data_IF_449933317797
#
_entry.id   IF_449933317797
#
_cell.length_a   1.000
_cell.length_b   1.000
_cell.length_c   1.000
_cell.angle_alpha   90.00
_cell.angle_beta   90.00
_cell.angle_gamma   90.00
#
_symmetry.space_group_name_H-M   'P 1'
#
loop_
_entity.id
_entity.type
_entity.pdbx_description
1 polymer ?
#
# COMPACT_ATOMS: atom_id res chain seq x y z
N UNK A 1 -37.24 5.68 42.47
CA UNK A 1 -36.92 4.30 41.56
C UNK A 1 -35.97 4.87 41.37
N UNK A 2 -34.58 4.14 41.53
CA UNK A 2 -33.27 3.96 41.18
C UNK A 2 -33.15 3.09 40.18
N UNK A 3 -32.44 3.15 39.00
CA UNK A 3 -31.86 2.07 38.39
C UNK A 3 -30.49 2.71 37.58
N UNK A 4 -29.88 2.51 38.01
CA UNK A 4 -28.24 2.83 37.38
C UNK A 4 -28.29 2.26 36.17
N UNK A 5 -27.90 2.90 34.88
CA UNK A 5 -26.64 2.26 33.96
C UNK A 5 -25.83 2.75 33.79
N UNK A 6 -24.95 2.40 34.53
CA UNK A 6 -23.27 1.97 34.67
C UNK A 6 -23.02 1.81 32.84
N UNK A 7 -21.92 3.16 32.29
CA UNK A 7 -21.24 2.99 30.97
C UNK A 7 -19.99 3.42 31.44
N UNK A 8 -18.99 2.45 31.10
CA UNK A 8 -17.77 2.09 31.14
C UNK A 8 -17.02 3.02 30.44
N UNK A 9 -15.95 4.10 31.10
CA UNK A 9 -14.74 4.73 30.96
C UNK A 9 -13.66 3.70 29.88
N UNK A 10 -13.53 3.26 29.01
CA UNK A 10 -12.61 2.81 28.07
C UNK A 10 -11.94 3.55 27.55
N UNK A 11 -10.86 4.08 28.26
CA UNK A 11 -9.37 4.49 27.62
C UNK A 11 -8.75 3.38 27.06
N UNK A 12 -9.19 3.43 26.05
CA UNK A 12 -8.23 2.30 24.67
C UNK A 12 -7.08 3.38 24.42
N UNK A 13 -6.37 3.03 24.32
CA UNK A 13 -4.93 3.49 23.14
C UNK A 13 -4.95 3.26 22.51
N UNK A 14 -5.35 3.97 21.37
CA UNK A 14 -5.56 4.41 20.22
C UNK A 14 -4.57 4.10 19.08
N UNK A 15 -3.76 3.14 19.06
CA UNK A 15 -2.92 2.83 17.89
C UNK A 15 -3.03 3.72 16.65
N UNK A 16 -2.51 4.15 16.12
CA UNK A 16 -2.97 5.03 14.70
C UNK A 16 -3.13 3.89 13.59
N UNK A 17 -3.98 3.58 13.39
CA UNK A 17 -4.09 3.15 12.61
C UNK A 17 -3.76 3.71 10.91
N UNK A 18 -2.80 2.96 10.43
CA UNK A 18 -2.59 2.99 9.53
C UNK A 18 -3.28 2.73 8.08
N UNK A 19 -4.84 3.05 8.21
CA UNK A 19 -5.69 2.69 6.87
C UNK A 19 -6.44 4.01 6.81
N UNK A 20 -5.88 4.91 6.55
CA UNK A 20 -7.15 5.98 5.97
C UNK A 20 -7.76 5.41 4.39
N UNK A 21 -8.11 4.05 4.45
CA UNK A 21 -8.86 3.75 3.39
C UNK A 21 -10.18 4.98 3.36
N UNK A 22 -10.04 6.07 2.47
CA UNK A 22 -10.62 6.52 1.87
C UNK A 22 -11.77 6.54 1.38
N UNK A 23 -12.72 6.64 1.90
CA UNK A 23 -13.82 6.23 1.44
C UNK A 23 -14.49 7.27 0.64
N UNK A 24 -14.50 7.35 -0.66
CA UNK A 24 -15.06 8.46 -1.51
C UNK A 24 -13.78 8.71 -2.36
N UNK A 25 -12.58 7.93 -2.58
CA UNK A 25 -11.38 8.50 -3.91
C UNK A 25 -12.06 7.87 -5.43
N UNK A 26 -12.55 9.07 -5.72
CA UNK A 26 -12.43 8.85 -7.83
C UNK A 26 -11.38 7.88 -8.07
N UNK A 27 -11.69 6.65 -8.57
CA UNK A 27 -11.29 5.69 -9.22
C UNK A 27 -10.44 5.94 -10.80
N UNK A 28 -11.03 7.39 -11.06
CA UNK A 28 -10.32 7.79 -12.23
C UNK A 28 -9.58 8.84 -11.96
N UNK A 29 -9.00 8.96 -10.48
CA UNK A 29 -8.28 9.70 -10.44
C UNK A 29 -6.91 9.71 -10.62
N UNK A 30 -5.98 10.45 -11.27
CA UNK A 30 -5.10 10.31 -11.73
C UNK A 30 -4.08 10.12 -10.66
N UNK A 31 -3.16 9.27 -10.15
CA UNK A 31 -1.86 8.80 -9.48
C UNK A 31 -1.05 8.89 -9.81
N UNK A 32 0.10 9.67 -9.66
CA UNK A 32 1.31 9.51 -9.64
C UNK A 32 2.45 9.27 -8.62
N UNK A 33 3.45 8.12 -9.30
CA UNK A 33 4.38 7.82 -8.46
C UNK A 33 5.84 8.78 -9.24
N UNK A 34 6.73 8.82 -8.06
CA UNK A 34 7.77 9.90 -8.08
C UNK A 34 8.69 8.50 -9.23
N UNK A 35 9.60 9.50 -9.71
CA UNK A 35 10.98 8.48 -10.40
C UNK A 35 11.67 7.62 -9.19
N UNK A 36 11.82 6.63 -9.33
CA UNK A 36 12.57 5.66 -8.49
C UNK A 36 14.17 5.15 -9.37
N UNK A 37 15.31 5.23 -8.48
CA UNK A 37 16.30 4.90 -8.95
C UNK A 37 16.24 3.47 -9.36
N UNK A 38 16.77 3.30 -10.80
CA UNK A 38 16.65 1.95 -11.20
C UNK A 38 17.76 1.08 -10.56
N UNK A 39 17.63 -0.58 -10.41
CA UNK A 39 18.59 -1.29 -10.43
C UNK A 39 20.40 -1.21 -10.58
N UNK A 40 21.03 -0.95 -9.42
CA UNK A 40 22.68 -1.41 -10.55
C UNK A 40 23.06 -0.02 -10.99
N UNK A 41 21.89 1.28 -11.25
CA UNK A 41 22.49 2.78 -11.99
C UNK A 41 22.07 3.85 -10.61
N UNK A 42 23.08 4.56 -11.46
CA UNK A 42 22.93 5.71 -11.04
C UNK A 42 21.75 6.74 -11.44
N UNK A 43 21.02 6.20 -12.35
CA UNK A 43 19.50 6.78 -13.01
C UNK A 43 18.20 6.55 -12.76
N UNK A 44 17.32 7.12 -12.49
CA UNK A 44 16.02 7.91 -12.38
C UNK A 44 15.34 7.12 -13.13
N UNK A 45 13.90 6.29 -13.26
CA UNK A 45 13.27 5.86 -13.97
C UNK A 45 12.01 7.24 -14.51
N UNK A 46 11.37 7.14 -15.25
CA UNK A 46 10.24 8.04 -15.08
C UNK A 46 9.69 8.27 -13.96
N UNK A 47 8.57 9.55 -14.16
CA UNK A 47 7.53 9.49 -13.51
C UNK A 47 6.21 8.49 -14.07
N UNK A 48 5.72 8.08 -13.30
CA UNK A 48 4.93 7.15 -13.57
C UNK A 48 3.19 7.63 -13.44
N UNK A 49 2.28 7.87 -13.97
CA UNK A 49 1.05 8.33 -13.40
C UNK A 49 0.21 7.13 -14.18
N UNK A 50 -0.78 6.79 -13.40
CA UNK A 50 -2.33 6.25 -14.07
C UNK A 50 -3.48 6.32 -12.92
N UNK A 51 -4.42 5.92 -13.60
CA UNK A 51 -5.80 6.06 -12.51
C UNK A 51 -5.24 5.23 -11.29
N UNK A 52 -6.62 5.67 -10.20
CA UNK A 52 -6.22 4.58 -9.16
C UNK A 52 -6.72 3.26 -9.04
N UNK A 53 -7.86 3.76 -9.82
CA UNK A 53 -8.46 1.76 -10.29
C UNK A 53 -7.16 1.24 -10.66
N UNK A 54 -6.28 1.16 -11.36
CA UNK A 54 -5.02 0.49 -11.96
C UNK A 54 -3.84 0.09 -11.21
N UNK A 55 -3.90 1.41 -10.37
CA UNK A 55 -3.06 1.30 -9.06
C UNK A 55 -3.79 -0.36 -8.17
N UNK A 56 -4.74 -0.30 -8.03
CA UNK A 56 -5.49 -0.23 -7.00
C UNK A 56 -6.03 -2.41 -7.50
N UNK A 57 -6.10 -2.49 -8.91
CA UNK A 57 -5.81 -3.25 -9.77
C UNK A 57 -4.73 -4.34 -9.73
N UNK A 58 -3.44 -3.37 -9.47
CA UNK A 58 -1.78 -4.17 -9.40
C UNK A 58 -1.75 -4.63 -7.92
N UNK A 59 -2.14 -4.25 -6.86
CA UNK A 59 -2.07 -4.22 -5.63
C UNK A 59 -2.94 -5.54 -5.06
N UNK A 60 -4.14 -5.19 -5.02
CA UNK A 60 -5.11 -6.65 -5.61
C UNK A 60 -4.19 -8.23 -5.90
N UNK A 61 -3.74 -7.80 -7.40
CA UNK A 61 -3.07 -9.12 -7.37
C UNK A 61 -1.55 -9.56 -7.05
N UNK A 62 -0.84 -8.20 -5.76
CA UNK A 62 0.41 -8.29 -5.56
C UNK A 62 1.33 -7.80 -6.40
N UNK A 63 1.02 -6.84 -7.31
CA UNK A 63 1.78 -6.64 -8.24
C UNK A 63 2.23 -5.30 -7.83
N UNK A 64 2.91 -4.63 -8.49
CA UNK A 64 3.44 -3.07 -8.57
C UNK A 64 4.23 -2.64 -9.71
N UNK A 65 4.31 -1.37 -10.39
CA UNK A 65 4.75 -1.38 -11.76
C UNK A 65 6.55 -0.84 -11.20
N UNK A 66 7.09 -1.35 -11.87
CA UNK A 66 8.93 -1.35 -11.68
C UNK A 66 9.46 0.01 -11.81
N UNK A 67 10.55 0.35 -11.20
CA UNK A 67 11.39 1.27 -11.30
C UNK A 67 11.58 1.89 -12.66
N UNK A 68 11.84 1.24 -13.37
CA UNK A 68 11.33 1.10 -15.02
C UNK A 68 10.33 1.98 -15.73
N UNK A 69 9.03 2.04 -15.00
CA UNK A 69 7.97 2.70 -14.80
C UNK A 69 7.21 1.82 -16.35
N UNK A 70 7.84 0.72 -16.85
CA UNK A 70 7.06 -0.42 -17.63
C UNK A 70 6.69 -1.06 -17.34
N UNK A 71 8.08 -2.30 -16.81
CA UNK A 71 7.47 -3.56 -16.61
C UNK A 71 6.97 -3.43 -14.97
N UNK A 72 5.84 -4.44 -14.75
CA UNK A 72 4.80 -4.71 -14.01
C UNK A 72 6.12 -6.43 -13.03
N UNK A 73 5.93 -6.37 -11.87
CA UNK A 73 6.66 -7.15 -10.71
C UNK A 73 6.15 -7.43 -9.64
N UNK A 74 6.17 -8.20 -8.93
CA UNK A 74 5.81 -8.85 -7.51
C UNK A 74 6.38 -6.99 -6.91
N UNK A 75 4.89 -6.66 -6.23
CA UNK A 75 5.13 -5.60 -4.83
C UNK A 75 6.54 -6.42 -3.80
N UNK A 76 7.21 -5.47 -3.68
CA UNK A 76 8.16 -5.45 -3.00
C UNK A 76 7.64 -5.71 -1.62
N UNK A 77 6.38 -5.08 -0.94
CA UNK A 77 5.37 -5.35 0.44
C UNK A 77 5.15 -7.18 0.14
N UNK A 78 4.59 -7.77 -1.67
CA UNK A 78 4.38 -9.32 -1.18
C UNK A 78 5.67 -9.98 -1.50
N UNK A 79 6.74 -9.42 -1.82
CA UNK A 79 7.82 -10.13 -1.48
C UNK A 79 8.12 -10.55 0.08
N UNK A 80 8.09 -9.15 0.79
CA UNK A 80 8.43 -9.52 2.02
C UNK A 80 7.89 -10.75 2.74
N UNK A 81 6.42 -10.70 2.82
CA UNK A 81 5.97 -11.66 2.98
C UNK A 81 5.32 -12.42 2.87
N UNK A 82 5.53 -12.71 1.46
CA UNK A 82 5.45 -14.24 1.27
C UNK A 82 7.28 -14.88 0.74
N UNK A 83 7.71 -15.09 1.58
CA UNK A 83 9.12 -15.57 1.60
C UNK A 83 8.73 -17.51 1.55
N UNK A 84 9.36 -17.61 0.46
CA UNK A 84 9.17 -19.27 0.30
C UNK A 84 9.42 -19.83 1.27
N UNK A 85 8.62 -20.83 2.29
CA UNK A 85 8.93 -21.68 3.20
C UNK A 85 10.43 -22.28 3.21
N UNK A 86 11.39 -21.87 3.04
CA UNK A 86 13.27 -22.25 3.03
C UNK A 86 13.79 -20.93 2.31
N UNK A 87 13.89 -20.16 2.49
CA UNK A 87 14.79 -18.70 2.05
C UNK A 87 15.23 -17.94 3.67
N UNK A 88 16.64 -18.61 3.64
CA UNK A 88 17.36 -17.67 4.90
C UNK A 88 16.96 -16.17 4.97
N UNK A 89 16.92 -15.54 3.63
CA UNK A 89 16.40 -13.97 4.22
C UNK A 89 15.67 -13.54 2.49
N UNK A 90 14.29 -12.66 2.98
CA UNK A 90 13.98 -12.10 2.06
C UNK A 90 14.57 -10.79 2.46
#
# INVERSE_FOLDING_TARGET
MIKEVVTAVLVGLALPAAAQAQSGQDDDAMVCRPPQQLPGQRVYGPKVCKPRRVWDDLHRQGLDISADGQSVGESEKFRTFHCPSGAVTC
#
